data_IF_357824916674
#
_entry.id   IF_357824916674
#
_cell.length_a   1.000
_cell.length_b   1.000
_cell.length_c   1.000
_cell.angle_alpha   90.00
_cell.angle_beta   90.00
_cell.angle_gamma   90.00
#
_symmetry.space_group_name_H-M   'P 1'
#
loop_
_entity.id
_entity.type
_entity.pdbx_description
1 polymer ?
#
# COMPACT_ATOMS: atom_id res chain seq x y z
N UNK A 1 16.59 0.09 -23.82
CA UNK A 1 16.04 -1.60 -24.31
C UNK A 1 15.07 -2.13 -23.61
N UNK A 2 15.52 -3.25 -22.57
CA UNK A 2 14.81 -3.60 -21.46
C UNK A 2 12.99 -2.74 -21.05
N UNK A 3 13.59 -1.66 -20.37
CA UNK A 3 12.57 -0.63 -19.92
C UNK A 3 11.64 -0.57 -20.17
N UNK A 4 12.30 0.65 -22.01
CA UNK A 4 11.25 1.41 -22.74
C UNK A 4 10.56 0.20 -23.50
N UNK A 5 10.94 -1.25 -23.82
CA UNK A 5 9.47 -2.22 -24.19
C UNK A 5 8.62 -2.89 -23.48
N UNK A 6 9.26 -2.82 -21.90
CA UNK A 6 8.04 -3.00 -21.02
C UNK A 6 7.01 -2.09 -20.98
N UNK A 7 7.61 -0.92 -20.70
CA UNK A 7 6.63 0.52 -20.83
C UNK A 7 5.74 0.59 -21.99
N UNK A 8 6.24 0.51 -22.82
CA UNK A 8 5.35 0.30 -23.91
C UNK A 8 4.49 -0.72 -24.69
N UNK A 9 4.67 -1.96 -24.07
CA UNK A 9 3.66 -3.32 -24.34
C UNK A 9 3.09 -3.97 -23.18
N UNK A 10 3.54 -3.77 -22.27
CA UNK A 10 3.68 -4.76 -20.72
C UNK A 10 2.80 -3.64 -19.46
N UNK A 11 3.03 -2.57 -19.44
CA UNK A 11 2.56 -1.60 -18.34
C UNK A 11 1.33 -1.86 -18.33
N UNK A 12 0.59 -1.62 -19.53
CA UNK A 12 -0.80 -1.75 -19.68
C UNK A 12 -1.49 -2.64 -19.05
N UNK A 13 -0.47 -3.74 -19.43
CA UNK A 13 -1.62 -5.51 -19.26
C UNK A 13 -1.08 -5.54 -17.29
N UNK A 14 0.65 -5.73 -16.89
CA UNK A 14 0.48 -5.51 -15.74
C UNK A 14 -0.86 -4.66 -14.71
N UNK A 15 -0.84 -3.26 -15.32
CA UNK A 15 -1.76 -2.99 -14.89
C UNK A 15 -3.49 -3.16 -14.91
N UNK A 16 -3.81 -4.05 -15.73
CA UNK A 16 -5.27 -5.00 -15.67
C UNK A 16 -5.55 -5.82 -14.86
N UNK A 17 -4.17 -6.51 -14.86
CA UNK A 17 -4.09 -7.89 -13.90
C UNK A 17 -4.40 -7.20 -12.61
N UNK A 18 -3.76 -5.66 -12.04
CA UNK A 18 -4.46 -5.19 -10.35
C UNK A 18 -5.70 -5.04 -9.95
N UNK A 19 -6.63 -4.94 -11.33
CA UNK A 19 -8.10 -4.57 -11.08
C UNK A 19 -8.66 -5.95 -11.82
N UNK A 20 -8.00 -7.18 -11.48
CA UNK A 20 -8.63 -8.42 -12.24
C UNK A 20 -10.05 -8.67 -11.33
N UNK A 21 -10.83 -9.42 -11.92
CA UNK A 21 -11.85 -9.97 -10.99
C UNK A 21 -11.33 -11.77 -10.27
N UNK A 22 -10.57 -12.03 -10.61
CA UNK A 22 -10.08 -13.16 -9.83
C UNK A 22 -8.60 -12.93 -9.04
N UNK A 23 -9.51 -12.97 -7.35
CA UNK A 23 -8.22 -12.33 -6.54
C UNK A 23 -6.83 -12.97 -6.23
N UNK A 24 -6.96 -14.30 -6.97
CA UNK A 24 -5.62 -14.67 -7.11
C UNK A 24 -4.32 -14.43 -8.17
N UNK A 25 -4.98 -13.86 -9.35
CA UNK A 25 -4.36 -12.75 -10.50
C UNK A 25 -4.37 -11.47 -10.06
N UNK A 26 -5.33 -10.45 -8.92
CA UNK A 26 -4.37 -9.46 -8.25
C UNK A 26 -2.93 -9.39 -7.14
N UNK A 27 -3.08 -10.81 -7.04
CA UNK A 27 -1.98 -10.81 -5.71
C UNK A 27 -0.88 -11.39 -6.19
N UNK A 28 -1.01 -12.35 -7.40
CA UNK A 28 0.23 -12.19 -8.30
C UNK A 28 0.50 -11.51 -9.03
N UNK A 29 0.06 -9.98 -9.67
CA UNK A 29 0.31 -9.38 -10.26
C UNK A 29 0.90 -8.29 -9.10
N UNK A 30 -0.14 -8.24 -7.65
CA UNK A 30 1.16 -7.82 -6.59
C UNK A 30 2.82 -7.94 -6.16
N UNK A 31 2.20 -9.17 -6.64
CA UNK A 31 3.97 -10.05 -6.22
C UNK A 31 4.71 -9.67 -7.59
N UNK A 32 4.11 -9.78 -8.98
CA UNK A 32 4.98 -9.29 -9.70
C UNK A 32 5.60 -8.00 -9.94
N UNK A 33 4.96 -6.91 -9.11
CA UNK A 33 5.57 -5.80 -9.23
C UNK A 33 6.93 -5.10 -8.66
N UNK A 34 6.66 -6.31 -7.60
CA UNK A 34 8.17 -6.38 -6.87
C UNK A 34 9.23 -6.75 -7.82
N UNK A 35 9.19 -7.92 -7.80
CA UNK A 35 9.86 -8.50 -9.37
C UNK A 35 10.69 -7.35 -10.38
N UNK A 36 9.66 -6.79 -10.81
CA UNK A 36 9.89 -5.65 -11.81
C UNK A 36 10.99 -4.83 -11.28
N UNK A 37 10.05 -4.21 -10.30
CA UNK A 37 11.68 -3.10 -9.39
C UNK A 37 12.31 -3.10 -8.93
N UNK A 38 12.56 -5.03 -8.31
CA UNK A 38 13.91 -5.53 -8.52
C UNK A 38 14.90 -5.39 -9.70
N UNK A 39 14.24 -5.14 -10.96
CA UNK A 39 14.99 -5.67 -12.09
C UNK A 39 15.35 -4.33 -12.83
N UNK A 40 14.15 -3.82 -12.62
CA UNK A 40 13.87 -1.85 -13.16
C UNK A 40 14.65 -0.91 -12.04
N UNK A 41 14.45 -0.80 -10.83
CA UNK A 41 14.70 0.27 -9.81
C UNK A 41 13.88 0.66 -9.34
N UNK A 42 13.88 1.37 -7.81
CA UNK A 42 13.01 2.08 -7.66
C UNK A 42 12.94 3.67 -7.95
N UNK A 43 13.43 4.35 -8.92
CA UNK A 43 13.04 5.16 -9.57
C UNK A 43 12.10 4.81 -10.71
N UNK A 44 12.31 4.08 -11.35
CA UNK A 44 11.88 3.68 -12.40
C UNK A 44 10.09 3.11 -11.92
N UNK A 45 9.77 2.50 -10.75
CA UNK A 45 8.72 2.21 -9.99
C UNK A 45 8.10 3.59 -9.51
N UNK A 46 8.40 4.40 -8.74
CA UNK A 46 8.38 6.02 -8.44
C UNK A 46 7.64 6.64 -9.97
N UNK A 47 8.36 6.21 -11.18
CA UNK A 47 7.80 6.96 -12.62
C UNK A 47 6.76 6.23 -12.91
N UNK A 48 6.70 5.18 -13.07
CA UNK A 48 5.62 4.71 -13.61
C UNK A 48 4.43 3.77 -13.05
N UNK A 49 5.15 3.10 -11.73
CA UNK A 49 4.22 2.25 -11.21
C UNK A 49 3.44 2.74 -10.28
N UNK A 50 3.76 3.58 -9.13
CA UNK A 50 3.54 4.21 -8.03
C UNK A 50 1.97 5.33 -8.59
N UNK A 51 2.31 5.68 -9.54
CA UNK A 51 1.33 6.82 -9.82
C UNK A 51 0.05 6.31 -10.71
N UNK A 52 0.02 4.53 -10.75
CA UNK A 52 -1.13 4.17 -10.92
C UNK A 52 -1.39 2.91 -10.29
N UNK A 53 -0.18 2.45 -9.11
CA UNK A 53 -1.24 2.04 -7.98
C UNK A 53 -1.71 3.01 -6.83
N UNK A 54 -1.37 4.07 -6.71
CA UNK A 54 -1.96 5.07 -5.76
C UNK A 54 -3.89 5.52 -6.71
N UNK A 55 -3.95 5.67 -8.00
CA UNK A 55 -5.16 5.95 -8.65
C UNK A 55 -6.07 4.59 -8.01
N UNK A 56 -5.68 3.46 -7.93
CA UNK A 56 -6.57 2.35 -7.44
C UNK A 56 -7.48 2.95 -6.39
N UNK A 57 -6.68 3.58 -5.33
CA UNK A 57 -7.36 4.20 -4.06
C UNK A 57 -8.49 4.60 -4.39
N UNK A 58 -9.20 5.13 -5.38
CA UNK A 58 -10.07 6.15 -5.57
C UNK A 58 -11.10 5.25 -6.78
N UNK A 59 -10.54 3.71 -6.52
CA UNK A 59 -11.60 3.42 -7.47
C UNK A 59 -13.37 2.76 -6.51
N UNK A 60 -14.30 2.95 -7.26
CA UNK A 60 -15.49 2.92 -6.66
C UNK A 60 -15.60 1.02 -6.13
N UNK A 61 -15.09 0.13 -6.77
CA UNK A 61 -14.66 -1.39 -6.14
C UNK A 61 -14.04 -1.60 -4.90
N UNK A 62 -14.20 -1.45 -3.69
CA UNK A 62 -13.16 -1.87 -2.25
C UNK A 62 -12.75 -2.73 -2.58
N UNK A 63 -12.65 -3.61 -3.57
CA UNK A 63 -11.63 -5.16 -3.92
C UNK A 63 -9.96 -4.52 -4.35
N UNK A 64 -10.81 -3.31 -5.30
CA UNK A 64 -9.65 -2.62 -6.14
C UNK A 64 -8.71 -1.82 -5.47
N UNK A 65 -9.66 -1.11 -4.59
CA UNK A 65 -9.28 -0.22 -3.58
C UNK A 65 -8.09 -0.94 -2.42
N UNK A 66 -8.04 -2.39 -1.96
CA UNK A 66 -7.63 -3.35 -1.29
C UNK A 66 -6.54 -3.47 -2.20
N UNK A 67 -6.48 -4.18 -3.47
CA UNK A 67 -5.14 -3.74 -4.09
C UNK A 67 -4.28 -2.87 -4.03
N UNK A 68 -4.75 -1.90 -3.80
CA UNK A 68 -3.25 -0.40 -3.40
C UNK A 68 -3.01 -0.92 -1.95
N UNK A 69 -3.68 -1.38 -1.16
CA UNK A 69 -2.67 -1.29 0.26
C UNK A 69 -1.76 -2.66 0.26
N UNK A 70 -2.36 -3.47 -0.37
CA UNK A 70 -1.59 -4.52 -0.75
C UNK A 70 -0.33 -4.37 -1.78
N UNK A 71 -0.15 -3.40 -2.90
CA UNK A 71 0.94 -2.98 -3.84
C UNK A 71 2.05 -2.39 -2.97
N UNK A 72 0.83 -1.09 -2.29
CA UNK A 72 2.01 -0.60 -1.14
C UNK A 72 3.14 -1.36 -0.11
N UNK A 73 2.61 -2.46 0.41
CA UNK A 73 2.99 -3.27 1.37
C UNK A 73 4.50 -4.16 0.79
N UNK A 74 4.06 -4.30 -0.56
CA UNK A 74 4.89 -5.27 -1.05
C UNK A 74 6.28 -4.42 -1.70
N UNK A 75 6.04 -3.11 -2.48
CA UNK A 75 6.62 -1.67 -3.20
C UNK A 75 8.00 -0.98 -1.88
N UNK A 76 7.09 -1.14 -0.55
CA UNK A 76 7.78 -0.50 0.64
C UNK A 76 9.15 -1.12 1.03
N UNK A 77 9.05 -2.83 0.47
CA UNK A 77 10.24 -3.65 0.57
C UNK A 77 11.48 -3.19 -0.22
N UNK A 78 11.00 -2.94 -1.60
CA UNK A 78 12.03 -2.75 -2.47
C UNK A 78 12.17 -0.94 -2.97
N UNK A 79 11.13 0.16 -2.67
CA UNK A 79 11.28 1.04 -2.71
C UNK A 79 12.33 2.05 -1.83
N UNK A 80 12.10 2.00 -0.62
CA UNK A 80 12.76 2.26 0.16
C UNK A 80 12.06 3.39 0.92
N UNK A 81 12.90 3.80 2.08
CA UNK A 81 12.33 4.79 3.06
C UNK A 81 11.84 6.26 2.40
N UNK A 82 12.46 6.70 1.62
CA UNK A 82 12.42 8.16 1.26
C UNK A 82 10.94 8.20 0.33
N UNK A 83 10.63 7.30 -0.66
CA UNK A 83 9.51 7.59 -1.80
C UNK A 83 8.52 6.69 -0.96
N UNK A 84 8.54 5.47 0.21
CA UNK A 84 7.41 5.10 0.46
C UNK A 84 7.15 6.22 1.56
N UNK A 85 7.86 7.08 2.51
CA UNK A 85 6.99 7.93 3.43
C UNK A 85 6.45 9.01 2.38
N UNK A 86 7.21 9.36 1.45
CA UNK A 86 6.82 10.71 0.78
C UNK A 86 5.51 10.50 -0.32
N UNK A 87 5.70 9.53 -0.93
CA UNK A 87 4.60 9.26 -2.22
C UNK A 87 3.75 8.12 -2.06
N UNK A 88 3.67 7.34 -1.09
CA UNK A 88 2.99 6.24 -0.70
C UNK A 88 1.92 5.86 0.69
N UNK A 89 3.13 6.67 1.66
CA UNK A 89 2.05 6.50 3.04
C UNK A 89 1.12 7.41 3.05
N UNK A 90 1.23 8.69 2.42
CA UNK A 90 -0.06 9.61 2.49
C UNK A 90 -1.27 8.80 2.06
N UNK A 91 -1.00 7.77 1.19
CA UNK A 91 -2.00 7.31 0.62
C UNK A 91 -2.72 6.82 1.61
N UNK A 92 -1.77 5.48 2.18
CA UNK A 92 -2.35 4.96 3.54
C UNK A 92 -3.14 5.52 4.13
N UNK A 93 -2.69 6.40 4.31
CA UNK A 93 -3.38 7.13 5.87
C UNK A 93 -4.82 7.94 5.19
N UNK A 94 -4.62 8.68 4.42
CA UNK A 94 -6.22 8.87 4.12
C UNK A 94 -7.00 7.77 3.62
N UNK A 95 -6.46 6.89 3.33
CA UNK A 95 -7.53 5.42 3.18
C UNK A 95 -8.20 5.02 4.67
N UNK A 96 -7.28 5.50 5.57
CA UNK A 96 -8.15 5.08 7.38
C UNK A 96 -9.66 5.61 7.20
N UNK A 97 -10.12 6.42 6.54
CA UNK A 97 -11.24 7.42 6.51
C UNK A 97 -12.54 6.65 5.20
N UNK A 98 -11.74 4.81 4.93
CA UNK A 98 -12.52 4.64 3.79
C UNK A 98 -14.47 4.10 4.57
N UNK A 99 -15.35 4.26 3.60
CA UNK A 99 -16.87 3.69 4.05
C UNK A 99 -16.47 2.44 4.50
N UNK A 100 -15.50 1.69 3.77
CA UNK A 100 -15.79 0.32 4.02
C UNK A 100 -14.43 -0.35 5.33
N UNK A 101 -15.20 -1.16 6.21
CA UNK A 101 -14.24 -1.74 7.45
C UNK A 101 -13.55 -2.46 6.87
N UNK A 102 -13.50 -3.61 5.74
CA UNK A 102 -12.36 -4.02 4.93
C UNK A 102 -11.46 -3.21 4.65
N UNK A 103 -11.27 -2.37 4.06
CA UNK A 103 -10.29 -1.14 3.70
C UNK A 103 -9.47 -1.14 4.94
N UNK A 104 -10.52 -0.26 5.81
CA UNK A 104 -9.84 0.51 7.38
C UNK A 104 -8.97 -0.33 8.39
N UNK A 105 -9.07 -2.31 8.28
CA UNK A 105 -8.78 -2.77 8.57
C UNK A 105 -7.46 -3.12 7.78
N UNK A 106 -7.38 -3.11 6.79
CA UNK A 106 -6.38 -3.65 5.68
C UNK A 106 -5.45 -1.76 5.79
N UNK A 107 -5.81 -0.64 6.22
CA UNK A 107 -4.96 0.45 6.71
C UNK A 107 -4.00 0.28 7.63
N UNK A 108 -4.75 -0.35 8.53
CA UNK A 108 -3.98 -0.85 9.93
C UNK A 108 -2.82 -1.75 9.92
N UNK A 109 -3.49 -2.97 9.31
CA UNK A 109 -2.14 -3.85 8.70
C UNK A 109 -0.87 -3.86 7.89
N UNK A 110 -1.37 -2.35 6.90
CA UNK A 110 -0.56 -2.05 5.99
C UNK A 110 0.81 -1.05 6.72
N UNK A 111 0.13 -0.22 8.14
CA UNK A 111 0.96 0.60 8.32
C UNK A 111 1.45 -0.26 9.61
N UNK A 112 1.39 -1.16 10.10
CA UNK A 112 2.27 -2.11 10.78
C UNK A 112 3.23 -2.72 9.60
N UNK A 113 2.80 -2.97 8.69
CA UNK A 113 3.84 -4.04 7.54
C UNK A 113 4.90 -2.94 7.17
N UNK A 114 4.93 -1.64 6.73
CA UNK A 114 5.49 -0.44 6.39
C UNK A 114 6.54 -0.39 7.34
N UNK A 115 5.65 -0.14 9.06
CA UNK A 115 6.12 0.70 9.68
C UNK A 115 7.59 0.52 10.49
N UNK A 116 8.25 -0.70 9.80
CA UNK A 116 9.84 -0.72 10.17
C UNK A 116 10.45 -0.02 8.88
N UNK A 117 10.10 0.41 7.77
CA UNK A 117 11.08 1.46 7.18
C UNK A 117 10.62 2.77 6.86
N UNK A 118 9.65 2.99 7.85
CA UNK A 118 9.37 4.51 8.13
C UNK A 118 10.39 5.11 9.74
N UNK A 119 10.48 5.97 9.23
CA UNK A 119 11.58 6.64 10.68
C UNK A 119 10.90 6.92 11.58
N UNK A 120 11.58 7.74 12.94
CA UNK A 120 10.75 7.29 14.88
C UNK A 120 9.70 8.55 14.48
N UNK A 121 10.45 9.40 13.49
CA UNK A 121 9.86 10.79 13.85
C UNK A 121 8.06 10.74 12.95
N UNK A 122 8.30 10.05 12.33
CA UNK A 122 6.90 9.72 10.68
C UNK A 122 6.13 8.85 11.76
N UNK A 123 7.13 7.64 12.31
CA UNK A 123 5.88 6.72 13.08
C UNK A 123 5.33 7.63 14.14
N UNK A 124 5.54 8.33 14.88
CA UNK A 124 4.94 9.48 15.87
C UNK A 124 3.97 10.19 15.73
N UNK A 125 4.76 10.79 14.77
CA UNK A 125 3.80 12.02 14.22
C UNK A 125 2.32 11.81 13.52
N UNK A 126 2.84 11.01 12.57
CA UNK A 126 1.38 10.73 11.43
C UNK A 126 1.52 9.56 11.74
N UNK A 127 1.81 8.28 11.85
CA UNK A 127 1.07 7.27 11.79
C UNK A 127 0.53 6.77 13.53
N UNK A 128 1.27 7.14 14.14
CA UNK A 128 0.84 7.14 15.42
C UNK A 128 -0.76 7.63 15.91
N UNK A 129 -1.52 8.51 15.25
CA UNK A 129 -2.62 9.50 15.68
C UNK A 129 -3.74 8.43 14.45
N UNK A 130 -2.84 8.07 13.52
CA UNK A 130 -4.73 7.37 12.92
C UNK A 130 -4.30 6.06 12.94
N UNK A 131 -3.50 5.03 13.88
CA UNK A 131 -3.40 4.15 14.51
C UNK A 131 -4.67 4.23 15.96
N UNK A 132 -4.50 5.28 16.67
CA UNK A 132 -4.76 5.28 17.86
C UNK A 132 -6.57 5.42 17.34
N UNK A 133 -7.09 6.43 16.31
CA UNK A 133 -8.08 6.91 16.01
C UNK A 133 -8.71 5.43 15.54
N UNK A 134 -8.23 4.78 14.44
CA UNK A 134 -8.84 3.31 14.39
C UNK A 134 -9.25 2.10 15.48
N UNK A 135 -8.55 2.25 16.70
CA UNK A 135 -8.90 1.80 17.89
C UNK A 135 -10.33 2.07 18.56
N UNK A 136 -10.80 3.35 17.76
CA UNK A 136 -11.91 3.84 18.09
C UNK A 136 -13.16 3.94 17.52
N UNK A 137 -13.06 2.72 16.53
CA UNK A 137 -13.51 2.24 15.27
C UNK A 137 -14.93 2.30 15.14
N UNK A 138 -15.94 1.72 15.14
CA UNK A 138 -17.32 1.08 15.12
C UNK A 138 -16.43 -0.61 15.09
N UNK A 139 -16.30 -1.20 14.19
CA UNK A 139 -15.89 -2.23 13.66
C UNK A 139 -14.89 -3.03 14.24
N UNK A 140 -14.90 -4.18 14.36
CA UNK A 140 -14.30 -5.05 15.90
C UNK A 140 -13.01 -5.61 15.43
N UNK A 141 -13.09 -5.53 13.98
CA UNK A 141 -11.70 -6.25 13.07
C UNK A 141 -10.87 -4.84 13.07
N UNK A 142 -11.33 -3.74 12.65
CA UNK A 142 -10.53 -2.14 12.69
C UNK A 142 -10.04 -2.22 13.99
N UNK A 143 -10.27 -2.28 15.30
CA UNK A 143 -10.32 -2.10 15.98
C UNK A 143 -8.71 -2.77 16.56
N UNK A 144 -9.10 -4.37 16.63
CA UNK A 144 -8.62 -5.35 17.00
C UNK A 144 -7.04 -5.61 16.16
N UNK A 145 -6.86 -4.81 14.72
CA UNK A 145 -5.73 -4.35 13.44
C UNK A 145 -4.99 -3.33 13.92
N UNK A 146 -5.91 -2.17 14.36
CA UNK A 146 -5.02 -1.04 15.26
C UNK A 146 -4.41 -1.48 16.21
N UNK A 147 -4.89 -2.08 17.12
CA UNK A 147 -4.13 -2.23 18.33
C UNK A 147 -2.98 -3.34 18.35
N UNK A 148 -2.95 -4.14 17.61
CA UNK A 148 -1.82 -4.76 17.12
C UNK A 148 -0.67 -4.30 16.49
N UNK A 149 -1.38 -3.37 15.41
CA UNK A 149 -0.45 -2.56 14.79
C UNK A 149 0.68 -1.29 15.80
N UNK A 150 -0.24 -0.69 17.22
CA UNK A 150 -0.01 0.03 17.65
C UNK A 150 0.98 -0.57 18.62
N UNK A 151 0.85 -1.83 19.64
CA UNK A 151 1.63 -2.87 19.98
C UNK A 151 3.23 -3.55 19.30
N UNK A 152 2.75 -3.71 17.88
CA UNK A 152 4.02 -4.66 16.96
C UNK A 152 5.15 -3.35 16.76
N UNK A 153 4.08 -2.03 16.42
CA UNK A 153 5.02 -0.74 16.28
C UNK A 153 5.98 -0.34 17.83
N UNK A 154 5.53 -0.63 19.18
CA UNK A 154 6.04 0.09 19.89
C UNK A 154 5.29 1.30 20.17
N UNK A 155 4.32 1.58 19.55
CA UNK A 155 3.80 2.90 19.55
C UNK A 155 2.52 3.47 20.18
N UNK A 156 2.01 2.01 20.91
CA UNK A 156 1.23 1.75 22.50
C UNK A 156 1.44 2.33 23.59
#
# INVERSE_FOLDING_TARGET
MGVEFFDEKLNSLCMAWLVDHVYAIREAATSNLKKLVEKFGKEWAHATIIPKVLAMSGDPNYLHRMTTLFCINVLSEVCGQDITTKHMLPTVLRMAGDPVANVRFNVAKSLQKIGPILDNSTLQSEVKPILEKLTQDQDVDVKYFAQEALSVLSLA
#
